data_IF_210131605118
#
_entry.id   IF_210131605118
#
_cell.length_a   1.000
_cell.length_b   1.000
_cell.length_c   1.000
_cell.angle_alpha   90.00
_cell.angle_beta   90.00
_cell.angle_gamma   90.00
#
_symmetry.space_group_name_H-M   'P 1'
#
loop_
_entity.id
_entity.type
_entity.pdbx_description
1 polymer ?
#
# COMPACT_ATOMS: atom_id res chain seq x y z
N UNK A 1 42.51 14.61 31.65
CA UNK A 1 41.49 15.02 30.53
C UNK A 1 43.03 14.30 29.53
N UNK A 2 43.14 13.36 28.05
CA UNK A 2 43.69 13.38 26.91
C UNK A 2 44.08 14.16 25.82
N UNK A 3 45.32 15.05 26.03
CA UNK A 3 45.10 16.31 25.67
C UNK A 3 45.22 16.06 23.84
N UNK A 4 44.12 16.15 23.14
CA UNK A 4 43.93 16.30 21.67
C UNK A 4 44.74 16.68 20.63
N UNK A 5 45.79 16.23 19.38
CA UNK A 5 46.47 16.86 18.46
C UNK A 5 45.98 16.66 17.21
N UNK A 6 46.22 17.56 17.02
CA UNK A 6 45.67 17.58 15.02
C UNK A 6 46.52 16.51 14.33
N UNK A 7 46.20 15.71 13.79
CA UNK A 7 47.00 14.73 13.13
C UNK A 7 47.37 14.92 12.08
N UNK A 8 46.88 16.03 11.35
CA UNK A 8 47.63 16.63 10.06
C UNK A 8 48.97 18.00 10.86
N UNK A 9 48.28 18.67 11.08
CA UNK A 9 49.89 19.15 11.50
C UNK A 9 50.48 19.29 13.35
N UNK A 10 50.08 18.30 14.00
CA UNK A 10 50.62 17.85 15.19
C UNK A 10 50.69 18.47 16.01
N UNK A 11 49.65 19.76 15.98
CA UNK A 11 49.79 21.01 17.37
C UNK A 11 48.53 20.01 18.05
N UNK A 12 48.54 21.31 19.36
CA UNK A 12 47.12 20.91 20.43
C UNK A 12 46.34 21.84 19.61
N UNK A 13 44.99 20.72 20.31
CA UNK A 13 43.28 21.46 19.89
C UNK A 13 43.15 21.75 21.17
N UNK A 14 42.91 22.88 21.08
CA UNK A 14 42.27 23.79 22.25
C UNK A 14 40.84 23.94 22.34
N UNK A 15 39.98 24.45 23.50
CA UNK A 15 38.96 24.61 23.82
C UNK A 15 37.89 25.06 22.71
N UNK A 16 38.75 26.45 22.27
CA UNK A 16 38.03 27.26 21.09
C UNK A 16 38.52 26.80 19.45
N UNK A 17 39.29 25.85 19.64
CA UNK A 17 39.49 25.50 18.04
C UNK A 17 38.54 24.66 17.19
N UNK A 18 38.16 25.05 16.12
CA UNK A 18 36.93 24.46 15.43
C UNK A 18 37.66 23.31 14.99
N UNK A 19 37.05 21.97 15.37
CA UNK A 19 37.67 20.72 15.05
C UNK A 19 36.88 19.64 14.52
N UNK A 20 37.28 19.16 13.86
CA UNK A 20 36.40 17.77 12.94
C UNK A 20 36.92 16.23 13.49
N UNK A 21 36.17 15.32 13.29
CA UNK A 21 36.92 14.17 13.56
C UNK A 21 36.54 12.84 12.12
N UNK A 22 37.47 12.30 12.25
CA UNK A 22 36.97 11.05 11.42
C UNK A 22 36.17 10.01 11.90
N UNK A 23 36.12 8.71 11.20
CA UNK A 23 34.96 7.83 11.95
C UNK A 23 36.20 6.90 12.82
N UNK A 24 37.29 7.09 13.21
CA UNK A 24 37.58 6.19 14.20
C UNK A 24 38.07 7.26 15.50
N UNK A 25 37.58 8.85 15.05
CA UNK A 25 37.62 9.34 16.46
C UNK A 25 38.95 10.23 16.75
N UNK A 26 39.79 10.41 15.35
CA UNK A 26 41.06 11.02 15.16
C UNK A 26 40.49 12.35 15.09
N UNK A 27 41.02 13.54 15.91
CA UNK A 27 40.71 14.68 15.93
C UNK A 27 41.67 15.58 14.64
N UNK A 28 41.35 16.32 14.29
CA UNK A 28 41.75 17.38 13.10
C UNK A 28 41.24 18.87 13.57
N UNK A 29 42.00 19.38 13.33
CA UNK A 29 41.49 21.15 13.18
C UNK A 29 41.14 21.48 11.72
N UNK A 30 39.53 21.67 11.63
CA UNK A 30 39.11 21.83 10.42
C UNK A 30 39.91 22.82 9.15
N UNK A 31 40.49 23.93 9.85
CA UNK A 31 41.38 24.48 8.92
C UNK A 31 42.27 23.75 7.85
N UNK A 32 42.86 22.89 9.34
CA UNK A 32 44.01 21.91 8.37
C UNK A 32 43.23 21.20 7.42
N UNK A 33 42.43 20.21 7.83
CA UNK A 33 41.35 19.53 6.79
C UNK A 33 41.63 20.66 5.40
N UNK A 34 40.74 21.66 5.95
CA UNK A 34 40.09 22.13 4.33
C UNK A 34 41.31 23.11 3.52
N UNK A 35 42.82 22.88 4.26
CA UNK A 35 43.60 23.47 3.34
C UNK A 35 44.61 22.06 3.16
N UNK A 36 44.27 21.07 2.96
CA UNK A 36 45.19 19.52 2.77
C UNK A 36 44.61 19.21 1.79
N UNK A 37 45.92 19.02 0.59
CA UNK A 37 45.31 18.21 -0.61
C UNK A 37 44.98 16.75 -0.40
N UNK A 38 45.17 15.75 1.02
CA UNK A 38 44.93 14.34 1.24
C UNK A 38 43.69 14.39 2.33
N UNK A 39 43.47 15.26 2.85
CA UNK A 39 41.84 15.38 3.35
C UNK A 39 40.80 15.96 3.08
N UNK A 40 39.32 15.32 3.43
CA UNK A 40 38.42 16.50 2.71
C UNK A 40 37.65 16.20 3.92
N UNK A 41 36.40 17.00 4.38
CA UNK A 41 35.17 16.91 5.35
C UNK A 41 34.13 16.54 4.28
N UNK A 42 33.02 15.53 4.78
CA UNK A 42 32.30 14.86 4.36
C UNK A 42 30.76 15.48 4.02
N UNK A 43 30.36 16.13 3.22
CA UNK A 43 29.21 17.20 3.89
C UNK A 43 28.26 16.50 3.91
N UNK A 44 28.40 15.28 3.83
CA UNK A 44 26.72 14.80 4.45
C UNK A 44 26.83 14.51 5.82
N UNK A 45 28.16 13.32 6.38
CA UNK A 45 28.38 12.92 7.47
C UNK A 45 28.94 14.10 8.54
N UNK A 46 30.09 15.32 8.21
CA UNK A 46 31.02 15.83 8.74
C UNK A 46 31.63 15.47 8.83
N UNK A 47 32.35 14.48 8.85
CA UNK A 47 33.45 13.40 9.55
C UNK A 47 34.67 13.08 8.16
N UNK A 48 36.22 13.74 8.50
CA UNK A 48 37.14 13.83 7.80
C UNK A 48 37.43 12.32 7.30
N UNK A 49 38.01 12.47 6.13
CA UNK A 49 37.94 11.41 5.55
C UNK A 49 39.32 11.56 3.89
N UNK A 50 39.85 10.24 3.74
CA UNK A 50 40.87 10.47 2.80
C UNK A 50 40.40 10.88 1.34
N UNK A 51 41.27 11.94 0.31
CA UNK A 51 40.70 12.46 -1.05
C UNK A 51 40.30 10.98 -2.07
N UNK A 52 41.08 9.97 -2.04
CA UNK A 52 40.81 8.44 -2.39
C UNK A 52 39.56 8.46 -2.54
N UNK A 53 39.23 8.22 -0.83
CA UNK A 53 37.72 7.82 -0.64
C UNK A 53 36.77 8.97 -1.22
N UNK A 54 36.56 9.76 -2.03
CA UNK A 54 35.82 11.00 -2.13
C UNK A 54 34.96 10.78 -3.03
N UNK A 55 33.33 10.64 -3.25
CA UNK A 55 32.64 10.62 -4.07
C UNK A 55 31.95 11.90 -3.97
N UNK A 56 31.23 12.48 -5.90
CA UNK A 56 30.42 13.44 -6.11
C UNK A 56 29.41 12.73 -5.77
N UNK A 57 28.18 13.16 -5.31
CA UNK A 57 27.06 13.45 -5.02
C UNK A 57 26.04 14.66 -5.71
N UNK A 58 25.07 14.67 -6.56
CA UNK A 58 24.16 15.58 -6.23
C UNK A 58 23.29 15.84 -5.17
N UNK A 59 23.08 16.98 -4.33
CA UNK A 59 22.55 17.08 -3.54
C UNK A 59 21.04 17.12 -3.69
N UNK A 60 20.43 17.50 -2.55
CA UNK A 60 19.02 18.24 -2.85
C UNK A 60 18.79 19.48 -3.50
N UNK A 61 19.39 20.60 -3.42
CA UNK A 61 19.77 21.48 -3.93
C UNK A 61 20.21 21.74 -6.03
N UNK A 62 20.67 20.71 -6.16
CA UNK A 62 21.03 20.49 -7.37
C UNK A 62 22.49 20.46 -7.24
N UNK A 63 23.26 20.69 -6.40
CA UNK A 63 24.74 20.54 -6.29
C UNK A 63 25.63 19.74 -5.93
N UNK A 64 26.99 19.76 -7.02
CA UNK A 64 27.78 18.36 -6.58
C UNK A 64 28.56 18.78 -5.11
N UNK A 65 27.73 17.86 -4.76
CA UNK A 65 29.05 17.69 -3.00
C UNK A 65 29.78 16.42 -2.56
N UNK A 66 30.65 16.70 -1.65
CA UNK A 66 31.79 15.84 -1.84
C UNK A 66 31.68 15.15 -0.15
N UNK A 67 31.36 13.71 -0.83
CA UNK A 67 30.80 12.68 0.41
C UNK A 67 31.96 11.24 0.63
N UNK A 68 32.34 11.17 1.46
CA UNK A 68 32.65 9.76 1.98
C UNK A 68 32.27 8.40 1.56
N UNK A 69 32.54 7.75 1.32
CA UNK A 69 32.46 5.85 0.65
C UNK A 69 31.50 5.66 1.52
N UNK A 70 31.35 5.33 2.96
CA UNK A 70 30.27 5.19 3.26
C UNK A 70 28.50 6.07 3.57
N UNK A 71 28.62 7.35 3.14
CA UNK A 71 27.41 8.08 2.86
C UNK A 71 27.39 7.61 1.28
N UNK A 72 27.94 7.45 0.50
CA UNK A 72 28.71 7.30 -0.84
C UNK A 72 27.49 6.05 -0.87
N UNK A 73 27.66 4.98 -0.63
CA UNK A 73 27.09 3.76 -0.91
C UNK A 73 25.66 3.45 0.10
N UNK A 74 25.55 4.07 1.41
CA UNK A 74 24.65 3.78 2.12
C UNK A 74 23.40 5.22 1.46
N UNK A 75 23.35 6.04 1.26
CA UNK A 75 22.69 7.36 0.91
C UNK A 75 22.57 7.98 -0.72
N UNK A 76 22.72 7.00 -1.87
CA UNK A 76 22.99 7.84 -2.83
C UNK A 76 21.90 6.72 -3.70
N UNK A 77 21.06 7.24 -4.48
CA UNK A 77 20.86 6.40 -5.59
C UNK A 77 21.54 7.15 -7.13
N UNK A 78 21.41 6.08 -8.08
CA UNK A 78 22.14 6.68 -9.38
C UNK A 78 21.15 6.07 -10.59
N UNK A 79 21.23 7.66 -11.15
CA UNK A 79 20.28 7.53 -12.69
C UNK A 79 21.14 6.37 -13.53
N UNK A 80 20.18 5.73 -13.94
CA UNK A 80 20.58 4.45 -14.79
C UNK A 80 20.59 4.99 -16.17
N UNK A 81 20.22 5.87 -16.70
CA UNK A 81 20.51 6.84 -18.02
C UNK A 81 21.81 6.92 -18.18
N UNK A 82 21.79 8.19 -17.06
CA UNK A 82 22.97 9.06 -17.36
C UNK A 82 24.43 8.63 -16.45
N UNK A 83 24.18 7.69 -15.23
CA UNK A 83 25.15 7.49 -14.65
C UNK A 83 25.63 8.20 -13.41
N UNK A 84 24.45 9.63 -13.29
CA UNK A 84 24.63 10.63 -12.03
C UNK A 84 24.00 9.77 -10.89
N UNK A 85 24.60 10.30 -9.71
CA UNK A 85 24.40 9.80 -8.10
C UNK A 85 24.22 10.83 -7.69
N UNK A 86 23.04 10.76 -7.03
CA UNK A 86 22.20 11.49 -6.32
C UNK A 86 22.02 11.01 -4.73
N UNK A 87 21.65 12.05 -3.96
CA UNK A 87 21.49 11.79 -2.06
C UNK A 87 20.21 11.04 -2.55
N UNK A 88 19.57 9.97 -1.63
CA UNK A 88 18.51 9.83 -1.48
C UNK A 88 17.47 10.58 -1.33
N UNK A 89 18.05 11.40 -0.36
CA UNK A 89 17.10 12.47 -0.39
C UNK A 89 16.14 13.63 -1.62
N UNK A 90 16.80 13.64 -3.01
CA UNK A 90 16.93 14.36 -3.80
C UNK A 90 15.24 14.03 -4.55
N UNK A 91 14.33 14.64 -4.69
CA UNK A 91 13.24 14.96 -5.08
C UNK A 91 13.57 14.73 -7.07
N UNK A 92 14.21 15.18 -7.71
CA UNK A 92 14.81 15.24 -9.02
C UNK A 92 15.30 13.71 -9.52
N UNK A 93 14.85 12.40 -8.82
CA UNK A 93 15.34 11.45 -9.02
C UNK A 93 14.36 10.58 -8.54
N UNK A 94 14.01 9.62 -9.82
CA UNK A 94 12.82 8.86 -9.28
C UNK A 94 13.06 6.99 -10.30
N UNK A 95 11.94 6.21 -9.05
CA UNK A 95 12.20 4.75 -9.96
C UNK A 95 10.77 4.54 -10.52
N UNK A 96 10.89 4.31 -11.79
CA UNK A 96 10.16 4.01 -12.96
C UNK A 96 9.40 2.41 -13.10
N UNK A 97 8.28 2.01 -12.26
CA UNK A 97 8.15 0.36 -12.09
C UNK A 97 7.89 -0.12 -13.49
N UNK A 98 7.33 0.70 -14.08
CA UNK A 98 6.91 0.33 -15.76
C UNK A 98 8.14 0.47 -16.92
N UNK A 99 8.98 0.55 -16.39
CA UNK A 99 10.74 0.85 -17.18
C UNK A 99 12.12 -0.01 -16.27
N UNK A 100 11.22 -0.60 -15.02
CA UNK A 100 12.19 -1.06 -14.31
C UNK A 100 13.61 -0.45 -13.99
N UNK A 101 13.61 1.03 -13.82
CA UNK A 101 14.41 2.38 -14.05
C UNK A 101 14.03 3.15 -13.37
N UNK A 102 15.33 3.52 -12.50
CA UNK A 102 15.39 4.96 -11.43
C UNK A 102 16.20 5.93 -12.82
N UNK A 103 15.70 6.65 -13.17
CA UNK A 103 16.07 8.53 -13.86
C UNK A 103 15.95 9.54 -13.06
N UNK A 104 16.46 10.53 -13.56
CA UNK A 104 16.63 11.66 -12.75
C UNK A 104 15.50 12.73 -13.94
N UNK A 105 14.97 13.58 -13.37
CA UNK A 105 13.97 14.54 -13.87
C UNK A 105 14.69 14.84 -15.49
N UNK A 106 15.92 15.11 -15.59
CA UNK A 106 16.30 15.42 -17.14
C UNK A 106 16.06 14.27 -18.16
N UNK A 107 17.06 12.81 -17.51
CA UNK A 107 16.78 11.90 -18.59
C UNK A 107 15.31 11.16 -18.93
N UNK A 108 14.15 12.01 -17.67
CA UNK A 108 12.83 11.57 -18.21
C UNK A 108 12.72 12.49 -18.96
N UNK A 109 12.33 13.56 -18.91
CA UNK A 109 12.04 14.61 -19.83
C UNK A 109 12.78 14.25 -21.17
N UNK A 110 13.58 14.45 -21.21
CA UNK A 110 14.73 14.08 -22.45
C UNK A 110 13.75 12.60 -23.39
N UNK A 111 13.94 11.51 -22.46
CA UNK A 111 12.57 9.94 -23.24
C UNK A 111 11.61 10.08 -23.38
N UNK A 112 11.17 11.04 -22.94
CA UNK A 112 9.98 12.02 -22.90
C UNK A 112 9.57 12.65 -24.17
N UNK A 113 10.11 13.74 -24.45
CA UNK A 113 10.31 14.56 -25.42
C UNK A 113 10.76 13.89 -26.74
N UNK A 114 11.93 12.65 -26.90
CA UNK A 114 11.74 11.99 -27.88
C UNK A 114 10.98 10.80 -28.19
N UNK A 115 10.10 10.63 -27.58
CA UNK A 115 9.23 9.43 -27.60
C UNK A 115 9.43 8.28 -27.06
N UNK A 116 11.01 8.08 -26.90
CA UNK A 116 10.97 6.75 -26.02
C UNK A 116 10.23 6.44 -25.27
N UNK A 117 9.61 7.19 -24.45
CA UNK A 117 8.87 6.44 -23.15
C UNK A 117 7.32 7.18 -23.22
N UNK A 118 6.59 6.86 -22.78
CA UNK A 118 4.79 7.37 -22.75
C UNK A 118 4.13 7.07 -21.56
N UNK A 119 3.49 8.03 -21.07
CA UNK A 119 2.79 7.42 -19.78
C UNK A 119 0.90 6.98 -19.95
N UNK A 120 1.01 5.79 -19.76
CA UNK A 120 -0.55 5.08 -19.80
C UNK A 120 -1.47 5.98 -19.56
N UNK A 121 -2.39 6.24 -20.34
CA UNK A 121 -3.82 7.39 -20.35
C UNK A 121 -4.74 6.68 -19.14
N UNK A 122 -4.62 5.35 -18.62
CA UNK A 122 -5.55 4.80 -18.17
C UNK A 122 -4.56 4.73 -16.52
N UNK A 123 -3.78 4.07 -16.56
CA UNK A 123 -3.12 3.73 -15.30
C UNK A 123 -1.97 4.97 -14.34
N UNK A 124 -1.87 5.72 -15.54
CA UNK A 124 -0.94 6.60 -15.54
C UNK A 124 0.37 6.18 -15.16
N UNK A 125 1.08 4.94 -15.46
CA UNK A 125 2.14 4.32 -15.50
C UNK A 125 3.07 4.86 -16.62
N UNK A 126 4.09 4.85 -16.59
CA UNK A 126 5.38 5.21 -17.42
C UNK A 126 6.12 3.80 -18.22
N UNK A 127 5.92 3.77 -19.29
CA UNK A 127 6.31 3.07 -19.84
C UNK A 127 6.85 3.06 -21.07
N UNK A 128 8.28 1.94 -21.89
CA UNK A 128 8.86 1.92 -23.52
C UNK A 128 7.79 2.26 -24.75
N UNK A 129 7.68 2.86 -25.14
CA UNK A 129 6.69 2.70 -26.07
C UNK A 129 6.38 2.01 -27.21
N UNK A 130 7.37 1.16 -27.50
CA UNK A 130 8.13 0.37 -27.93
C UNK A 130 7.12 -1.08 -27.19
N UNK A 131 6.53 -0.73 -25.75
CA UNK A 131 5.66 -1.81 -25.37
C UNK A 131 4.47 -1.06 -24.87
N UNK A 132 3.89 0.02 -25.77
CA UNK A 132 2.75 0.27 -25.79
C UNK A 132 1.51 0.29 -26.99
N UNK A 133 0.64 0.59 -26.95
CA UNK A 133 -0.97 0.57 -27.56
C UNK A 133 -0.54 2.40 -27.68
N UNK A 134 -1.01 2.58 -28.77
CA UNK A 134 -1.16 4.00 -29.18
C UNK A 134 -2.91 3.57 -30.07
N UNK A 135 -3.81 4.37 -29.29
CA UNK A 135 -5.39 4.36 -29.71
C UNK A 135 -5.84 5.24 -30.49
N UNK A 136 -5.81 5.18 -31.99
CA UNK A 136 -6.09 6.23 -32.64
C UNK A 136 -7.38 6.76 -32.90
N UNK A 137 -8.26 6.68 -31.88
CA UNK A 137 -9.73 6.85 -31.13
C UNK A 137 -9.49 7.78 -30.22
N UNK A 138 -8.82 7.40 -29.23
CA UNK A 138 -8.41 8.56 -28.55
C UNK A 138 -7.24 9.42 -28.70
N UNK A 139 -6.50 9.10 -29.49
CA UNK A 139 -5.37 10.30 -30.02
C UNK A 139 -4.33 9.83 -28.19
N UNK A 140 -4.57 8.66 -27.74
CA UNK A 140 -3.67 8.49 -26.38
C UNK A 140 -2.72 7.11 -26.50
N UNK A 141 -2.08 7.14 -25.36
CA UNK A 141 -0.99 5.47 -25.35
C UNK A 141 -1.24 5.10 -24.05
N UNK A 142 -1.87 3.72 -24.34
CA UNK A 142 -2.18 2.57 -23.44
C UNK A 142 -0.76 1.48 -23.10
N UNK A 143 -0.47 0.79 -21.86
CA UNK A 143 0.18 0.12 -21.48
C UNK A 143 -0.39 -1.25 -22.01
N UNK A 144 0.12 -2.17 -22.52
CA UNK A 144 -0.68 -3.26 -23.65
C UNK A 144 -1.66 -4.02 -22.44
N UNK A 145 -1.52 -4.24 -20.69
CA UNK A 145 -2.19 -4.75 -20.02
C UNK A 145 -3.50 -3.74 -20.20
N UNK A 146 -3.79 -2.38 -20.16
CA UNK A 146 -4.54 -1.33 -20.24
C UNK A 146 -5.46 -1.52 -21.68
N UNK A 147 -4.31 -1.30 -22.51
CA UNK A 147 -5.30 -1.44 -23.83
C UNK A 147 -6.04 -2.75 -24.16
N UNK A 148 -5.42 -4.29 -23.98
CA UNK A 148 -6.16 -5.20 -23.59
C UNK A 148 -7.49 -4.70 -22.77
N UNK A 149 -7.64 -4.62 -22.05
CA UNK A 149 -8.94 -4.24 -21.16
C UNK A 149 -9.43 -3.55 -21.84
N UNK A 150 -9.67 -2.59 -22.45
CA UNK A 150 -10.42 -1.60 -23.40
C UNK A 150 -10.83 -2.44 -24.38
N UNK A 151 -9.99 -3.00 -25.26
CA UNK A 151 -10.44 -3.63 -26.16
C UNK A 151 -10.79 -5.05 -25.95
N UNK A 152 -10.94 -5.70 -24.91
CA UNK A 152 -11.35 -7.18 -24.35
C UNK A 152 -12.64 -7.31 -24.90
N UNK A 153 -13.16 -8.12 -25.71
CA UNK A 153 -14.15 -8.30 -25.87
C UNK A 153 -15.46 -8.86 -24.75
N UNK A 154 -16.65 -7.94 -24.45
CA UNK A 154 -17.54 -7.91 -23.46
C UNK A 154 -17.80 -9.22 -23.05
N UNK A 155 -17.33 -10.40 -23.74
CA UNK A 155 -18.18 -12.16 -23.41
C UNK A 155 -17.31 -12.24 -22.42
N UNK A 156 -16.38 -12.30 -22.09
CA UNK A 156 -15.29 -12.71 -21.10
C UNK A 156 -15.83 -12.65 -19.63
N UNK A 157 -16.44 -13.56 -18.78
CA UNK A 157 -16.97 -13.51 -17.55
C UNK A 157 -16.28 -13.21 -16.22
N UNK A 158 -14.55 -13.51 -16.68
CA UNK A 158 -13.92 -13.44 -15.63
C UNK A 158 -12.60 -12.60 -16.44
N UNK A 159 -12.51 -10.97 -15.91
CA UNK A 159 -11.62 -10.05 -16.43
C UNK A 159 -10.48 -10.31 -15.91
N UNK A 160 -9.48 -9.58 -16.46
CA UNK A 160 -7.87 -9.77 -16.00
C UNK A 160 -8.17 -8.55 -15.17
N UNK A 161 -6.52 -8.86 -14.00
CA UNK A 161 -6.60 -8.05 -12.95
C UNK A 161 -6.79 -6.47 -13.31
N UNK A 162 -6.52 -5.87 -14.37
CA UNK A 162 -6.21 -4.47 -14.51
C UNK A 162 -8.16 -3.90 -14.98
N UNK A 163 -8.79 -4.94 -14.95
CA UNK A 163 -10.12 -4.54 -15.81
C UNK A 163 -10.82 -3.33 -14.82
N UNK A 164 -11.37 -1.89 -15.24
CA UNK A 164 -12.20 -1.04 -14.52
C UNK A 164 -13.32 -1.11 -14.81
N UNK A 165 -14.03 -2.27 -14.34
CA UNK A 165 -15.46 -2.26 -14.63
C UNK A 165 -16.30 -0.83 -14.38
N UNK A 166 -17.42 -0.49 -15.00
CA UNK A 166 -18.63 0.69 -15.14
C UNK A 166 -18.55 0.58 -13.49
N UNK A 167 -18.93 1.69 -12.79
CA UNK A 167 -19.20 1.25 -11.26
C UNK A 167 -20.81 1.60 -11.68
N UNK A 168 -21.45 0.56 -10.51
CA UNK A 168 -22.80 0.13 -10.49
C UNK A 168 -23.42 0.34 -8.95
N UNK A 169 -23.81 1.61 -8.23
CA UNK A 169 -24.31 1.53 -6.89
C UNK A 169 -25.25 1.08 -6.55
N UNK A 170 -25.55 0.49 -5.27
CA UNK A 170 -26.92 -0.25 -4.78
C UNK A 170 -27.28 0.30 -3.38
N UNK A 171 -28.20 0.66 -3.57
CA UNK A 171 -28.80 1.53 -4.48
C UNK A 171 -28.77 2.64 -5.51
N UNK A 172 -29.12 2.78 -6.71
CA UNK A 172 -28.70 3.80 -7.37
C UNK A 172 -28.53 5.07 -6.79
N UNK A 173 -27.45 6.18 -6.92
CA UNK A 173 -27.51 7.27 -6.88
C UNK A 173 -27.76 7.91 -7.43
N UNK A 174 -28.61 9.25 -7.12
CA UNK A 174 -28.92 10.63 -7.97
C UNK A 174 -27.62 11.24 -8.28
N UNK A 175 -28.05 12.07 -9.45
CA UNK A 175 -27.00 12.86 -10.03
C UNK A 175 -26.83 13.86 -8.70
N UNK A 176 -25.45 14.24 -8.49
CA UNK A 176 -24.89 15.56 -7.42
C UNK A 176 -24.49 14.47 -6.19
N UNK A 177 -25.44 12.91 -5.66
CA UNK A 177 -25.37 12.58 -4.69
C UNK A 177 -24.08 11.78 -4.41
N UNK A 178 -23.34 12.10 -3.16
CA UNK A 178 -22.30 10.98 -2.67
C UNK A 178 -22.74 9.89 -2.03
N UNK A 179 -22.33 8.43 -2.85
CA UNK A 179 -22.36 7.46 -2.62
C UNK A 179 -21.75 7.07 -1.27
N UNK A 180 -22.43 6.36 -0.07
CA UNK A 180 -21.84 5.91 1.13
C UNK A 180 -22.22 4.45 1.48
N UNK A 181 -20.76 3.86 1.01
CA UNK A 181 -21.08 2.21 0.63
C UNK A 181 -19.36 1.51 0.69
N UNK A 182 -20.25 0.30 0.49
CA UNK A 182 -18.99 -0.32 0.69
C UNK A 182 -18.85 -1.36 -0.79
N UNK A 183 -17.59 -2.27 -1.14
CA UNK A 183 -17.84 -3.35 -1.72
C UNK A 183 -16.66 -4.37 -1.02
N UNK A 184 -16.61 -5.46 -1.57
CA UNK A 184 -16.01 -6.48 -1.08
C UNK A 184 -15.12 -7.32 -2.75
N UNK A 185 -13.95 -7.83 -1.74
CA UNK A 185 -13.33 -8.52 -2.79
C UNK A 185 -13.06 -10.17 -2.15
N UNK A 186 -14.43 -10.66 -2.50
CA UNK A 186 -13.67 -12.49 -1.90
C UNK A 186 -13.04 -13.31 -2.70
N UNK A 187 -11.64 -13.61 -2.23
CA UNK A 187 -10.75 -14.92 -2.92
C UNK A 187 -11.19 -15.73 -2.80
N UNK A 188 -10.88 -16.66 -3.90
CA UNK A 188 -11.21 -18.13 -3.60
C UNK A 188 -10.53 -19.16 -4.90
N UNK A 189 -9.94 -20.05 -3.98
CA UNK A 189 -8.84 -20.85 -4.66
C UNK A 189 -9.09 -21.97 -5.35
N UNK A 190 -9.17 -22.71 -6.76
CA UNK A 190 -9.33 -24.03 -7.13
C UNK A 190 -8.31 -24.72 -6.79
N UNK A 191 -7.26 -24.91 -6.44
CA UNK A 191 -6.15 -25.54 -6.02
C UNK A 191 -6.73 -27.27 -5.27
N UNK A 192 -7.92 -27.19 -4.51
CA UNK A 192 -8.86 -28.11 -4.55
C UNK A 192 -10.21 -28.52 -5.00
N UNK A 193 -10.43 -27.70 -6.34
CA UNK A 193 -11.57 -27.39 -7.11
C UNK A 193 -11.97 -29.18 -7.83
N UNK A 194 -12.87 -29.58 -8.43
CA UNK A 194 -13.26 -30.60 -9.27
C UNK A 194 -12.45 -30.22 -10.55
N UNK A 195 -11.41 -31.14 -10.61
CA UNK A 195 -11.15 -31.04 -12.24
C UNK A 195 -11.24 -30.61 -13.42
N UNK A 196 -12.71 -31.03 -13.13
CA UNK A 196 -13.87 -30.70 -14.25
C UNK A 196 -14.70 -29.54 -13.97
N UNK A 197 -14.23 -28.43 -12.89
CA UNK A 197 -14.84 -27.27 -12.56
C UNK A 197 -13.87 -26.10 -12.67
N UNK A 198 -14.08 -25.39 -14.37
CA UNK A 198 -13.13 -23.77 -14.49
C UNK A 198 -13.83 -22.76 -13.38
N UNK A 199 -13.00 -22.03 -12.86
CA UNK A 199 -13.31 -20.93 -12.85
C UNK A 199 -14.56 -19.89 -13.77
N UNK A 200 -14.44 -19.89 -14.63
CA UNK A 200 -15.48 -19.42 -16.07
C UNK A 200 -16.93 -20.14 -15.93
N UNK A 201 -17.01 -21.18 -15.35
CA UNK A 201 -18.55 -22.08 -15.20
C UNK A 201 -18.83 -21.34 -13.38
N UNK A 202 -17.91 -21.77 -12.35
CA UNK A 202 -18.03 -20.67 -11.50
C UNK A 202 -18.83 -19.77 -11.88
N UNK A 203 -18.10 -18.71 -12.14
CA UNK A 203 -18.40 -17.41 -12.34
C UNK A 203 -19.65 -17.04 -12.93
N UNK A 204 -20.02 -17.91 -14.28
CA UNK A 204 -20.93 -17.97 -14.71
C UNK A 204 -22.83 -18.36 -14.08
N UNK A 205 -22.10 -19.39 -13.53
CA UNK A 205 -23.17 -19.69 -11.75
C UNK A 205 -23.43 -18.96 -11.01
N UNK A 206 -22.52 -18.07 -10.85
CA UNK A 206 -22.67 -16.47 -9.45
C UNK A 206 -23.02 -15.73 -10.36
N UNK A 207 -22.99 -15.15 -11.80
CA UNK A 207 -23.67 -14.54 -12.58
C UNK A 207 -24.80 -14.35 -12.52
N UNK A 208 -25.62 -15.53 -12.86
CA UNK A 208 -26.96 -15.54 -12.59
C UNK A 208 -27.55 -15.92 -11.32
N UNK A 209 -26.91 -15.45 -10.44
CA UNK A 209 -27.54 -15.32 -9.22
C UNK A 209 -26.93 -13.62 -8.15
N UNK A 210 -26.22 -13.27 -8.79
CA UNK A 210 -25.83 -11.77 -8.44
C UNK A 210 -25.85 -10.69 -9.54
N UNK A 211 -25.78 -11.41 -10.44
CA UNK A 211 -26.32 -9.89 -11.73
C UNK A 211 -25.31 -9.27 -11.71
N UNK A 212 -25.92 -7.89 -11.99
CA UNK A 212 -25.24 -6.49 -11.77
C UNK A 212 -24.65 -6.18 -10.35
N UNK A 213 -24.32 -7.09 -9.60
CA UNK A 213 -24.04 -6.39 -8.43
C UNK A 213 -22.56 -6.91 -8.41
N UNK A 214 -21.85 -8.13 -8.51
CA UNK A 214 -20.37 -8.45 -8.78
C UNK A 214 -19.87 -8.70 -10.13
N UNK A 215 -18.96 -8.72 -10.51
CA UNK A 215 -17.49 -9.23 -11.29
C UNK A 215 -16.88 -10.11 -10.65
N UNK A 216 -15.91 -10.54 -11.99
CA UNK A 216 -15.18 -11.61 -11.79
C UNK A 216 -13.66 -10.90 -12.21
N UNK A 217 -12.72 -11.61 -11.16
CA UNK A 217 -11.24 -11.25 -12.16
C UNK A 217 -10.50 -12.01 -11.61
N UNK A 218 -9.23 -12.39 -12.31
CA UNK A 218 -7.96 -13.11 -12.34
C UNK A 218 -7.18 -12.23 -11.04
N UNK A 219 -6.39 -13.22 -10.59
CA UNK A 219 -5.23 -12.38 -9.50
C UNK A 219 -4.43 -13.49 -9.32
N UNK A 220 -3.46 -13.39 -9.86
CA UNK A 220 -2.08 -14.20 -9.57
C UNK A 220 -2.17 -14.58 -8.70
N UNK A 221 -2.09 -14.16 -7.46
CA UNK A 221 -1.91 -14.63 -6.17
C UNK A 221 -2.22 -15.90 -5.86
N UNK A 222 -3.74 -16.27 -6.28
CA UNK A 222 -4.47 -17.26 -6.27
C UNK A 222 -4.84 -18.60 -6.72
N UNK A 223 -3.59 -18.38 -8.33
CA UNK A 223 -3.61 -19.60 -9.20
C UNK A 223 -5.19 -19.74 -9.80
N UNK A 224 -5.47 -21.46 -10.05
CA UNK A 224 -6.68 -21.52 -10.93
C UNK A 224 -7.86 -21.02 -9.75
N UNK A 225 -7.99 -20.01 -9.16
CA UNK A 225 -8.96 -19.26 -8.14
C UNK A 225 -9.37 -18.18 -9.05
N UNK A 226 -10.48 -17.80 -8.35
CA UNK A 226 -11.58 -16.25 -9.15
C UNK A 226 -11.48 -15.32 -7.90
N UNK A 227 -10.79 -13.86 -8.02
CA UNK A 227 -11.67 -12.95 -7.04
C UNK A 227 -13.12 -12.63 -7.78
N UNK A 228 -14.29 -12.65 -6.28
CA UNK A 228 -15.28 -12.09 -6.81
C UNK A 228 -15.61 -10.84 -6.16
N UNK A 229 -15.95 -9.64 -6.94
CA UNK A 229 -15.66 -8.14 -6.41
C UNK A 229 -17.13 -7.90 -6.45
N UNK A 230 -17.55 -7.39 -5.67
CA UNK A 230 -18.86 -6.95 -5.66
C UNK A 230 -19.04 -5.43 -5.92
N UNK A 231 -19.85 -4.43 -6.70
CA UNK A 231 -19.95 -3.45 -6.41
C UNK A 231 -20.72 -2.48 -5.73
N UNK A 232 -19.99 -1.26 -5.07
CA UNK A 232 -20.10 -0.56 -4.39
C UNK A 232 -22.13 -0.57 -3.51
N UNK A 233 -21.95 -1.35 -2.69
CA UNK A 233 -23.50 -1.18 -1.74
C UNK A 233 -23.65 -0.50 -0.27
N UNK A 234 -24.45 -0.50 -0.03
CA UNK A 234 -25.45 -0.02 1.36
C UNK A 234 -25.24 -1.52 2.10
N UNK A 235 -24.82 -1.40 3.52
CA UNK A 235 -24.94 -1.92 4.39
C UNK A 235 -26.49 -3.25 4.10
N UNK A 236 -27.28 -2.09 3.40
CA UNK A 236 -28.84 -2.07 3.94
C UNK A 236 -29.49 -3.16 1.99
N UNK A 237 -28.34 -2.97 1.52
CA UNK A 237 -28.58 -3.64 -0.04
C UNK A 237 -27.98 -4.95 -0.11
N UNK A 238 -26.27 -4.72 0.68
CA UNK A 238 -24.94 -5.91 0.72
C UNK A 238 -26.23 -6.99 1.37
N UNK A 239 -27.18 -7.10 2.21
CA UNK A 239 -27.61 -8.28 3.07
C UNK A 239 -28.64 -8.71 2.47
N UNK A 240 -29.15 -8.03 1.70
CA UNK A 240 -30.11 -8.71 0.82
C UNK A 240 -29.84 -9.99 -0.32
N UNK A 241 -28.74 -9.43 -0.68
CA UNK A 241 -28.10 -10.94 -1.56
C UNK A 241 -28.11 -12.16 -0.89
N UNK A 242 -28.50 -13.11 -1.64
CA UNK A 242 -28.81 -14.34 -1.13
C UNK A 242 -27.39 -15.31 -0.72
N UNK A 243 -26.36 -14.34 0.10
CA UNK A 243 -25.18 -15.20 0.80
C UNK A 243 -24.66 -16.57 1.13
N UNK A 244 -25.94 -16.87 1.31
CA UNK A 244 -25.60 -18.52 2.11
C UNK A 244 -25.67 -19.36 0.60
N UNK A 245 -26.47 -18.54 -0.62
CA UNK A 245 -26.78 -19.54 -1.47
C UNK A 245 -25.11 -19.29 -2.19
N UNK A 246 -25.18 -18.40 -2.46
CA UNK A 246 -23.49 -18.12 -3.11
C UNK A 246 -22.19 -18.60 -2.82
N UNK A 247 -22.55 -18.52 -1.44
CA UNK A 247 -21.22 -19.17 -0.57
C UNK A 247 -20.75 -20.80 -0.44
N UNK A 248 -22.35 -20.94 -0.63
CA UNK A 248 -22.65 -22.67 -0.80
C UNK A 248 -22.48 -23.42 -2.37
N UNK A 249 -22.66 -22.58 -3.41
CA UNK A 249 -22.34 -22.49 -4.92
C UNK A 249 -20.67 -22.75 -4.81
N UNK A 250 -20.04 -21.82 -4.39
CA UNK A 250 -19.12 -21.59 -4.34
C UNK A 250 -18.09 -22.84 -3.60
N UNK A 251 -18.67 -23.61 -2.50
CA UNK A 251 -18.00 -24.63 -1.81
C UNK A 251 -18.29 -26.09 -2.76
N UNK A 252 -19.53 -26.19 -3.29
CA UNK A 252 -19.84 -27.17 -4.15
C UNK A 252 -19.15 -27.09 -5.21
N UNK A 253 -18.74 -26.71 -5.72
CA UNK A 253 -17.93 -26.27 -6.99
C UNK A 253 -16.18 -26.98 -6.97
N UNK A 254 -16.19 -27.22 -5.26
CA UNK A 254 -14.71 -27.42 -4.71
C UNK A 254 -13.83 -26.56 -4.08
N UNK A 255 -14.16 -25.13 -4.75
CA UNK A 255 -13.49 -23.87 -4.11
C UNK A 255 -12.97 -23.53 -2.29
N UNK A 256 -12.18 -23.29 -2.03
CA UNK A 256 -11.46 -22.65 -0.55
C UNK A 256 -11.53 -21.38 -0.90
N UNK A 257 -11.81 -20.92 0.19
CA UNK A 257 -10.98 -19.85 0.41
C UNK A 257 -9.99 -19.62 1.95
N UNK A 258 -10.96 -20.27 2.85
CA UNK A 258 -9.94 -20.44 4.44
C UNK A 258 -8.48 -21.19 4.42
N UNK A 259 -8.90 -22.33 3.64
CA UNK A 259 -7.73 -22.72 3.31
C UNK A 259 -6.77 -22.95 2.65
N UNK A 260 -6.73 -21.56 1.88
CA UNK A 260 -6.08 -21.27 0.86
C UNK A 260 -5.02 -20.92 1.72
N UNK A 261 -3.53 -20.58 1.62
CA UNK A 261 -3.01 -19.88 2.37
C UNK A 261 -2.66 -17.92 1.91
N UNK A 262 -3.29 -17.96 0.31
CA UNK A 262 -3.17 -16.64 -0.05
C UNK A 262 -4.37 -16.46 -0.07
N UNK A 263 -5.93 -16.95 -0.20
CA UNK A 263 -7.34 -15.98 -0.14
C UNK A 263 -7.26 -15.40 1.41
N UNK A 264 -8.15 -13.88 0.80
CA UNK A 264 -8.39 -12.93 1.60
C UNK A 264 -10.20 -12.76 1.31
N UNK A 265 -10.02 -11.76 2.08
CA UNK A 265 -11.83 -11.03 2.14
C UNK A 265 -11.59 -9.67 2.72
N UNK A 266 -11.16 -8.91 1.56
CA UNK A 266 -10.92 -7.12 1.50
C UNK A 266 -12.57 -6.77 1.58
N UNK A 267 -12.24 -5.55 2.66
CA UNK A 267 -13.67 -4.75 2.27
C UNK A 267 -13.19 -2.96 2.24
N UNK A 268 -13.72 -2.64 0.61
CA UNK A 268 -13.17 -1.39 -0.12
C UNK A 268 -14.33 -0.29 0.49
N UNK A 269 -14.14 0.38 1.72
CA UNK A 269 -15.55 1.51 2.27
C UNK A 269 -14.99 2.45 1.23
N UNK A 270 -16.23 3.28 0.83
CA UNK A 270 -15.67 4.61 0.06
C UNK A 270 -15.46 5.73 0.77
N UNK A 271 -14.49 6.40 0.69
CA UNK A 271 -13.71 7.77 1.30
C UNK A 271 -14.62 8.40 2.07
N UNK A 272 -15.72 8.66 0.68
CA UNK A 272 -16.94 10.03 1.14
C UNK A 272 -17.80 9.20 2.43
N UNK A 273 -17.54 7.85 2.59
CA UNK A 273 -18.26 7.12 4.24
C UNK A 273 -17.36 7.63 4.94
N UNK A 274 -16.15 8.41 4.84
CA UNK A 274 -15.21 8.10 6.58
C UNK A 274 -15.16 9.64 6.52
N UNK A 275 -14.99 10.72 7.55
CA UNK A 275 -13.87 11.38 7.62
C UNK A 275 -13.12 11.49 8.02
N UNK A 276 -11.79 12.39 7.72
CA UNK A 276 -10.44 12.08 7.63
C UNK A 276 -9.64 11.68 9.46
N UNK A 277 -10.93 12.12 10.08
CA UNK A 277 -10.43 11.92 11.55
C UNK A 277 -11.19 10.57 11.72
N UNK A 278 -12.06 9.70 11.49
CA UNK A 278 -12.45 8.67 11.57
C UNK A 278 -12.10 7.85 10.64
N UNK A 279 -10.76 7.97 9.43
CA UNK A 279 -9.72 7.12 8.97
C UNK A 279 -8.62 7.20 9.77
N UNK A 280 -8.22 8.74 10.61
CA UNK A 280 -7.08 8.53 11.43
C UNK A 280 -7.62 7.32 12.98
N UNK A 281 -8.89 7.55 13.16
CA UNK A 281 -8.78 6.53 14.66
C UNK A 281 -9.28 4.98 14.28
N UNK A 282 -9.29 4.74 12.90
CA UNK A 282 -9.38 3.48 12.37
C UNK A 282 -8.15 2.98 12.49
N UNK A 283 -6.88 3.43 11.88
CA UNK A 283 -5.80 3.46 12.24
C UNK A 283 -5.33 3.24 13.42
N UNK A 284 -5.63 3.92 14.60
CA UNK A 284 -5.58 3.93 15.88
C UNK A 284 -5.73 2.99 16.23
N UNK A 285 -7.04 2.62 15.98
CA UNK A 285 -7.69 1.36 16.31
C UNK A 285 -6.73 -0.41 15.97
N UNK A 286 -6.05 -0.53 14.78
CA UNK A 286 -5.95 -1.14 14.09
C UNK A 286 -4.32 -1.55 15.15
N UNK A 287 -3.73 -0.73 15.01
CA UNK A 287 -2.22 -0.12 15.75
C UNK A 287 -2.14 -0.52 16.97
N UNK A 288 -3.12 -0.29 17.82
CA UNK A 288 -2.79 -0.53 19.38
C UNK A 288 -4.02 -2.01 19.57
N UNK A 289 -5.21 -2.12 18.94
CA UNK A 289 -5.64 -3.58 19.16
C UNK A 289 -4.80 -4.61 18.30
N UNK A 290 -4.60 -4.57 17.59
CA UNK A 290 -4.24 -5.78 16.19
C UNK A 290 -4.03 -7.06 17.19
N UNK A 291 -3.56 -7.16 17.79
CA UNK A 291 -3.64 -8.81 18.63
C UNK A 291 -4.87 -9.10 18.87
N UNK A 292 -5.68 -8.17 19.21
CA UNK A 292 -7.55 -9.04 19.19
C UNK A 292 -8.02 -9.21 18.09
N UNK A 293 -7.54 -8.03 17.13
CA UNK A 293 -8.19 -7.69 15.36
C UNK A 293 -7.47 -9.12 14.73
N UNK A 294 -6.45 -9.76 14.87
CA UNK A 294 -5.67 -10.73 14.30
C UNK A 294 -6.77 -12.09 14.67
N UNK A 295 -7.16 -12.03 16.13
CA UNK A 295 -7.55 -13.17 16.35
C UNK A 295 -9.18 -13.00 15.82
N UNK A 296 -9.83 -12.01 15.58
CA UNK A 296 -10.96 -11.98 14.96
C UNK A 296 -10.94 -12.24 13.65
N UNK A 297 -9.82 -11.68 12.81
CA UNK A 297 -9.68 -11.99 11.03
C UNK A 297 -9.38 -13.37 10.80
N UNK A 298 -8.77 -13.99 11.79
CA UNK A 298 -8.17 -15.24 11.32
C UNK A 298 -6.78 -15.41 10.83
N UNK A 299 -6.05 -14.51 10.36
CA UNK A 299 -5.07 -14.35 9.64
C UNK A 299 -3.70 -14.98 10.63
N UNK A 300 -2.56 -15.65 9.61
CA UNK A 300 -1.86 -16.37 10.34
C UNK A 300 -0.86 -15.14 10.40
N UNK A 301 0.22 -15.49 11.64
CA UNK A 301 1.05 -14.46 11.32
C UNK A 301 2.48 -13.97 10.50
N UNK A 302 2.36 -15.12 9.53
CA UNK A 302 3.00 -15.41 8.34
C UNK A 302 1.57 -14.30 6.77
N UNK A 303 0.64 -14.58 6.73
CA UNK A 303 0.06 -13.94 6.12
C UNK A 303 -0.20 -12.47 6.50
N UNK A 304 -0.11 -11.89 7.71
CA UNK A 304 0.02 -10.70 8.08
C UNK A 304 0.99 -10.13 7.45
N UNK A 305 2.57 -10.63 7.95
CA UNK A 305 3.48 -10.27 7.55
C UNK A 305 3.83 -9.38 6.14
N UNK A 306 2.86 -10.83 5.51
CA UNK A 306 3.75 -10.58 3.45
C UNK A 306 2.74 -9.47 3.32
N UNK A 307 1.21 -9.35 3.95
CA UNK A 307 -0.24 -9.03 2.88
C UNK A 307 -0.93 -7.72 3.66
N UNK A 308 -1.10 -7.92 5.07
CA UNK A 308 -1.69 -7.08 5.79
C UNK A 308 -1.04 -6.48 7.27
N UNK A 309 0.10 -5.96 6.86
CA UNK A 309 1.13 -5.44 8.17
C UNK A 309 0.60 -4.18 9.00
N UNK A 310 0.71 -4.05 10.26
CA UNK A 310 0.93 -2.84 10.72
C UNK A 310 1.68 -1.57 9.83
N UNK A 311 0.88 -0.60 10.33
CA UNK A 311 1.90 1.19 9.39
C UNK A 311 3.30 0.78 10.43
N UNK A 312 3.50 0.05 12.19
CA UNK A 312 4.16 0.52 12.85
C UNK A 312 3.87 2.07 13.37
N UNK A 313 2.81 2.18 13.77
CA UNK A 313 2.33 4.00 14.36
C UNK A 313 2.08 3.57 15.27
N UNK A 314 2.36 2.47 16.15
CA UNK A 314 1.60 2.11 17.52
C UNK A 314 2.12 3.02 18.71
N UNK A 315 3.84 3.67 18.92
CA UNK A 315 4.31 4.54 19.13
C UNK A 315 4.00 6.29 19.47
N UNK A 316 3.26 6.80 17.96
CA UNK A 316 2.89 7.69 18.07
C UNK A 316 2.09 8.44 18.71
N UNK A 317 1.94 9.58 19.02
CA UNK A 317 0.74 10.13 19.25
C UNK A 317 -0.48 10.09 18.67
N UNK A 318 -1.98 10.34 18.97
CA UNK A 318 -3.00 10.73 18.05
C UNK A 318 -2.80 11.54 16.74
N UNK A 319 -2.37 12.88 17.40
CA UNK A 319 -2.07 13.95 16.29
C UNK A 319 -1.17 13.27 15.26
N UNK A 320 0.39 13.00 15.63
CA UNK A 320 1.27 12.66 14.70
C UNK A 320 0.53 11.54 13.87
N UNK A 321 -0.10 10.35 14.32
CA UNK A 321 -0.88 9.41 13.52
C UNK A 321 -2.00 10.13 12.65
N UNK A 322 -2.81 11.08 13.09
CA UNK A 322 -3.98 11.39 12.39
C UNK A 322 -3.06 12.21 11.05
N UNK A 323 -1.83 13.14 11.20
CA UNK A 323 -1.19 13.39 10.12
C UNK A 323 -0.36 12.91 9.01
N UNK A 324 0.08 12.04 9.56
CA UNK A 324 0.50 10.72 8.68
C UNK A 324 -0.20 9.95 7.90
N UNK A 325 -1.80 9.53 8.24
CA UNK A 325 -3.05 9.07 7.87
C UNK A 325 -3.17 10.28 6.45
N UNK A 326 -3.12 11.45 6.90
CA UNK A 326 -3.83 13.02 5.87
C UNK A 326 -2.80 12.71 4.65
N UNK A 327 -1.53 12.60 5.07
CA UNK A 327 -0.31 12.82 4.28
C UNK A 327 0.18 11.61 3.42
N UNK A 328 -0.65 10.67 3.36
CA UNK A 328 -0.50 9.48 2.31
C UNK A 328 -1.00 9.62 1.08
N UNK A 329 0.37 8.90 0.35
CA UNK A 329 0.64 9.04 -1.52
C UNK A 329 -0.60 8.21 -1.66
N UNK A 330 -1.62 8.79 -2.11
CA UNK A 330 -2.33 7.64 -3.22
C UNK A 330 -1.66 7.58 -4.36
N UNK A 331 -1.87 6.04 -4.88
CA UNK A 331 -1.36 5.46 -5.98
C UNK A 331 0.44 4.74 -5.48
N UNK A 332 0.87 5.26 -4.30
CA UNK A 332 2.20 4.54 -4.45
C UNK A 332 1.55 2.72 -4.03
N UNK A 333 1.39 2.14 -4.87
CA UNK A 333 1.90 0.61 -4.93
C UNK A 333 2.20 -0.05 -3.94
N UNK A 334 3.78 0.55 -3.43
CA UNK A 334 4.22 -0.48 -2.05
C UNK A 334 3.85 0.07 -0.82
N UNK A 335 3.52 0.72 -0.89
CA UNK A 335 2.43 1.26 0.78
C UNK A 335 0.87 0.10 0.58
N UNK A 336 0.88 -0.49 -0.36
CA UNK A 336 -0.33 -1.31 -0.25
C UNK A 336 -0.98 -2.93 0.40
N UNK A 337 0.10 -2.77 1.01
CA UNK A 337 0.02 -4.45 1.93
C UNK A 337 0.04 -3.92 3.19
N UNK A 338 -0.56 -3.10 3.54
CA UNK A 338 -1.38 -2.77 5.07
C UNK A 338 -2.84 -3.36 5.37
N UNK A 339 -2.79 -3.58 6.78
CA UNK A 339 -3.80 -3.55 7.31
C UNK A 339 -5.05 -3.06 7.04
N UNK A 340 -5.38 -1.86 6.95
CA UNK A 340 -5.98 -0.58 6.29
C UNK A 340 -4.94 -0.44 5.30
N UNK A 341 -5.28 -0.29 3.90
CA UNK A 341 -4.95 0.67 3.00
C UNK A 341 -5.55 1.37 2.66
N UNK A 342 -4.63 2.96 2.71
CA UNK A 342 -5.18 4.35 2.32
C UNK A 342 -4.57 4.41 0.97
N UNK A 343 -3.91 3.66 0.17
CA UNK A 343 -3.42 4.63 -1.03
C UNK A 343 -4.19 4.62 -2.61
N UNK A 344 -5.44 3.88 -1.93
CA UNK A 344 -6.25 4.08 -3.01
C UNK A 344 -7.05 5.26 -2.98
N UNK A 345 -7.18 5.94 -3.72
CA UNK A 345 -7.47 7.61 -4.16
C UNK A 345 -9.02 7.48 -3.52
N UNK A 346 -9.97 6.32 -4.13
CA UNK A 346 -11.69 6.68 -3.72
C UNK A 346 -12.02 5.69 -2.47
N UNK A 347 -11.54 4.87 -1.92
CA UNK A 347 -11.59 3.78 -0.84
C UNK A 347 -10.23 3.95 0.07
N UNK A 348 -10.90 3.50 1.49
CA UNK A 348 -10.08 2.86 1.96
C UNK A 348 -10.92 1.34 2.15
N UNK A 349 -9.30 0.70 2.07
CA UNK A 349 -9.25 -1.04 2.02
C UNK A 349 -9.02 -1.29 3.20
N UNK A 350 -9.83 -2.53 3.62
CA UNK A 350 -9.71 -3.28 5.01
C UNK A 350 -8.90 -4.79 4.26
N UNK A 351 -7.72 -4.76 4.49
CA UNK A 351 -6.72 -5.99 4.17
C UNK A 351 -6.91 -7.16 4.93
N UNK A 352 -7.02 -7.08 5.95
CA UNK A 352 -7.13 -8.28 7.16
C UNK A 352 -7.17 -9.26 7.62
N UNK A 353 -8.40 -9.20 6.60
CA UNK A 353 -9.04 -10.56 7.24
C UNK A 353 -9.11 -11.81 5.72
N UNK A 354 -8.90 -12.83 7.14
CA UNK A 354 -8.79 -14.44 5.83
C UNK A 354 -9.94 -14.90 5.41
N UNK A 355 -10.00 -14.73 4.14
CA UNK A 355 -11.23 -15.63 3.40
C UNK A 355 -12.08 -15.99 3.97
N UNK A 356 -13.07 -16.22 3.90
CA UNK A 356 -14.21 -17.63 4.52
C UNK A 356 -15.08 -17.95 3.62
N UNK A 357 -15.60 -19.14 3.23
CA UNK A 357 -17.27 -19.25 2.81
C UNK A 357 -17.80 -20.18 3.68
N UNK A 358 -17.93 -19.67 5.59
CA UNK A 358 -18.97 -19.71 6.10
C UNK A 358 -19.28 -18.85 6.65
N UNK A 359 -21.30 -18.62 6.08
CA UNK A 359 -21.99 -17.57 6.61
C UNK A 359 -22.01 -16.68 7.54
N UNK A 360 -21.49 -17.35 8.85
CA UNK A 360 -21.84 -16.56 9.95
C UNK A 360 -20.31 -16.18 10.46
N UNK A 361 -19.62 -16.44 9.74
CA UNK A 361 -18.17 -15.84 9.73
C UNK A 361 -17.82 -14.79 8.86
N UNK A 362 -18.35 -15.02 7.57
CA UNK A 362 -18.52 -13.85 6.36
C UNK A 362 -19.31 -12.76 6.77
N UNK A 363 -20.63 -12.71 7.43
CA UNK A 363 -21.35 -11.83 7.96
C UNK A 363 -20.95 -10.98 9.09
N UNK A 364 -20.27 -11.95 9.87
CA UNK A 364 -19.63 -11.30 11.45
C UNK A 364 -18.32 -10.36 11.25
N UNK A 365 -17.07 -10.95 9.45
CA UNK A 365 -16.03 -10.13 9.18
C UNK A 365 -16.84 -8.61 8.69
N UNK A 366 -18.04 -8.64 7.95
CA UNK A 366 -18.85 -7.76 7.27
C UNK A 366 -19.24 -6.85 8.40
N UNK A 367 -19.51 -7.06 9.23
CA UNK A 367 -20.47 -6.34 10.23
C UNK A 367 -19.14 -5.61 11.20
N UNK A 368 -18.33 -6.37 11.55
CA UNK A 368 -17.22 -6.16 12.53
C UNK A 368 -16.57 -5.11 11.43
N UNK A 369 -16.29 -5.40 10.54
CA UNK A 369 -15.67 -3.97 9.44
C UNK A 369 -16.00 -2.96 9.32
N UNK A 370 -17.49 -2.85 8.97
CA UNK A 370 -18.37 -1.48 8.94
C UNK A 370 -18.70 -1.11 9.86
N UNK A 371 -19.05 -1.63 11.40
CA UNK A 371 -19.07 -1.11 12.56
C UNK A 371 -18.01 -0.16 13.05
N UNK A 372 -16.92 -0.80 12.93
CA UNK A 372 -16.11 -0.51 13.82
C UNK A 372 -15.38 0.81 12.70
N UNK A 373 -15.60 0.83 11.38
CA UNK A 373 -15.45 2.17 10.64
C UNK A 373 -16.20 3.11 10.64
N UNK A 374 -17.66 2.84 10.79
CA UNK A 374 -18.11 3.77 10.90
C UNK A 374 -18.68 4.45 12.30
N UNK A 375 -18.14 3.83 13.56
CA UNK A 375 -18.04 4.02 15.03
C UNK A 375 -16.58 5.29 15.24
N UNK A 376 -15.61 4.70 14.17
CA UNK A 376 -14.53 5.63 14.00
C UNK A 376 -15.07 7.23 13.49
N UNK A 377 -15.83 7.08 12.92
CA UNK A 377 -16.49 8.56 12.15
C UNK A 377 -16.85 9.73 13.17
N UNK A 378 -17.84 9.16 13.96
CA UNK A 378 -18.67 9.23 15.43
C UNK A 378 -18.47 9.51 16.48
N UNK A 379 -17.26 9.36 16.79
CA UNK A 379 -16.78 9.10 18.35
C UNK A 379 -15.38 10.07 18.27
N UNK A 380 -15.47 10.48 19.90
CA UNK A 380 -14.25 11.64 20.38
C UNK A 380 -12.75 10.87 20.03
N UNK A 381 -12.33 11.79 20.32
CA UNK A 381 -10.09 11.36 20.05
C UNK A 381 -10.14 10.81 21.61
N UNK A 382 -10.65 11.09 22.86
CA UNK A 382 -10.92 10.77 24.17
C UNK A 382 -11.33 9.29 24.35
N UNK A 383 -12.51 9.41 23.25
CA UNK A 383 -13.00 7.83 23.07
C UNK A 383 -12.27 6.54 22.40
N UNK A 384 -11.48 6.94 21.63
CA UNK A 384 -10.19 5.89 20.69
C UNK A 384 -9.43 4.82 21.68
N UNK A 385 -9.51 5.04 23.19
CA UNK A 385 -8.52 4.36 23.87
C UNK A 385 -8.77 3.14 24.84
N UNK A 386 -10.73 3.30 24.63
CA UNK A 386 -11.53 1.82 24.99
C UNK A 386 -12.10 1.86 23.82
N UNK A 387 -11.70 0.67 22.95
CA UNK A 387 -11.64 -0.83 22.16
C UNK A 387 -13.38 -0.96 22.21
N UNK A 388 -14.62 -1.23 23.27
CA UNK A 388 -15.66 -1.12 23.46
C UNK A 388 -16.21 0.09 22.45
N UNK A 389 -15.97 0.99 22.50
CA UNK A 389 -16.31 2.16 21.71
C UNK A 389 -16.27 1.82 20.33
N UNK A 390 -15.50 0.95 19.64
CA UNK A 390 -14.78 0.70 18.19
C UNK A 390 -16.22 -0.73 17.94
N UNK A 391 -16.42 -1.21 19.33
CA UNK A 391 -17.70 -2.12 18.77
C UNK A 391 -19.01 -2.09 19.67
N UNK A 392 -19.41 -1.32 19.57
CA UNK A 392 -20.74 -0.57 20.00
C UNK A 392 -21.74 -0.65 18.82
N UNK A 393 -22.63 -0.92 18.81
CA UNK A 393 -23.69 -1.68 17.88
C UNK A 393 -23.43 -2.57 17.26
N UNK A 394 -22.26 -3.47 17.60
CA UNK A 394 -21.86 -4.81 16.41
C UNK A 394 -23.49 -5.90 17.03
N UNK A 395 -23.98 -6.56 15.95
CA UNK A 395 -25.20 -8.04 16.16
C UNK A 395 -24.35 -8.53 16.87
N UNK A 396 -25.62 -9.47 17.62
CA UNK A 396 -25.13 -10.45 18.53
C UNK A 396 -24.66 -11.74 18.18
N UNK A 397 -24.81 -12.07 16.77
CA UNK A 397 -24.18 -12.79 16.35
C UNK A 397 -22.76 -13.10 16.02
N UNK A 398 -22.25 -11.21 15.52
CA UNK A 398 -21.03 -11.01 15.80
C UNK A 398 -20.17 -10.81 16.92
N UNK A 399 -21.06 -10.49 18.04
CA UNK A 399 -20.29 -10.20 18.85
C UNK A 399 -20.31 -11.82 19.72
N UNK A 400 -20.74 -12.96 19.52
CA UNK A 400 -20.84 -14.37 19.63
C UNK A 400 -19.28 -14.67 19.02
N UNK A 401 -19.66 -14.75 18.02
CA UNK A 401 -18.27 -15.12 16.97
C UNK A 401 -16.78 -14.77 17.64
N UNK A 402 -16.73 -13.14 18.23
CA UNK A 402 -15.88 -12.62 18.68
C UNK A 402 -14.97 -13.49 19.86
N UNK A 403 -16.51 -14.13 20.61
CA UNK A 403 -16.34 -14.28 21.66
C UNK A 403 -15.83 -15.98 21.38
N UNK A 404 -16.49 -16.44 20.48
CA UNK A 404 -15.22 -18.05 19.98
C UNK A 404 -13.93 -17.93 19.66
N UNK A 405 -13.72 -16.46 19.34
CA UNK A 405 -12.08 -16.20 18.67
C UNK A 405 -11.29 -15.56 19.82
N UNK A 406 -11.43 -15.77 21.40
CA UNK A 406 -11.07 -14.85 22.26
C UNK A 406 -10.58 -14.03 22.17
N UNK A 407 -10.89 -12.60 21.54
CA UNK A 407 -10.72 -11.34 21.34
C UNK A 407 -11.48 -10.65 21.92
N UNK A 408 -10.73 -9.57 22.34
CA UNK A 408 -11.64 -8.41 22.88
C UNK A 408 -12.41 -8.78 24.43
N UNK A 409 -11.63 -10.03 25.01
CA UNK A 409 -12.45 -10.46 25.96
C UNK A 409 -12.32 -8.93 27.44
N UNK A 410 -13.25 -9.35 27.87
CA UNK A 410 -13.80 -7.94 28.91
C UNK A 410 -14.37 -7.46 27.92
N UNK A 411 -14.46 -6.79 27.43
CA UNK A 411 -14.97 -5.77 26.38
C UNK A 411 -16.13 -6.18 25.40
N UNK A 412 -16.56 -7.24 24.98
CA UNK A 412 -17.87 -7.46 24.95
C UNK A 412 -18.13 -8.52 25.33
#
# INVERSE_FOLDING_TARGET
>A
MSVKRCAICGKFIGENDDVVYDCDGVAYHRECVENSDDYFICENCGKVEKVDNMHFVIDTDGCSVEWCDYCYEYRTITCDECGNTYSHECTCINYYEGLDRTLDDRCYDQMFDDGTIATCADCGGVFYTDNMRYDEDDDEWYCEDCYDDRHDDDDEIIRDYHHNPAIKYFPAVKDGEIFKGFGIELEVSGDNADPDCYPSELAEELSGVLNDHAYYMHDGSIGEGVEIITQPHTMEEFIKLPWRDILKCIRNHGYRSHDAKCCGLHMHISRAAMTQEGIARIIYFYEHYINDIVKVSRRTREGMSSWASTYGWGDLTFAELAKRAADMDYGNHSDRYHAVNLTNKNTVEFRLMRGTLNYDSFMATIDFLWTTAMNANTMSDDDITNPANFLKGLKPDTIEYIKRRNAFVGVV
#
